data_IF_302691063806
#
_entry.id   IF_302691063806
#
_cell.length_a   1.000
_cell.length_b   1.000
_cell.length_c   1.000
_cell.angle_alpha   90.00
_cell.angle_beta   90.00
_cell.angle_gamma   90.00
#
_symmetry.space_group_name_H-M   'P 1'
#
loop_
_entity.id
_entity.type
_entity.pdbx_description
1 polymer ?
2 polymer ?
3 water ?
#
# COMPACT_ATOMS: atom_id res chain seq x y z
N UNK A 2 -26.70 36.41 0.86
CA UNK A 2 -26.45 37.83 0.61
C UNK A 2 -25.40 38.36 1.59
N UNK A 3 -25.56 38.01 2.86
CA UNK A 3 -24.63 38.42 3.90
C UNK A 3 -24.97 37.73 5.21
N UNK A 4 -24.14 37.96 6.24
CA UNK A 4 -24.38 37.39 7.56
C UNK A 4 -24.18 38.42 8.67
N UNK A 5 -24.99 38.34 9.72
CA UNK A 5 -24.79 39.15 10.91
C UNK A 5 -23.39 38.91 11.52
N UNK A 6 -23.04 39.65 12.56
CA UNK A 6 -21.76 39.46 13.23
C UNK A 6 -21.90 38.27 14.18
N UNK A 7 -23.06 38.18 14.82
CA UNK A 7 -23.40 37.06 15.69
C UNK A 7 -23.40 35.76 14.88
N UNK A 8 -23.93 35.85 13.65
CA UNK A 8 -24.09 34.69 12.76
C UNK A 8 -22.77 34.02 12.33
N UNK A 9 -21.82 34.80 11.87
CA UNK A 9 -20.52 34.25 11.50
C UNK A 9 -19.73 33.80 12.72
N UNK A 10 -20.02 34.40 13.87
CA UNK A 10 -19.35 34.00 15.10
C UNK A 10 -19.81 32.61 15.51
N UNK A 11 -21.11 32.38 15.40
CA UNK A 11 -21.69 31.07 15.65
C UNK A 11 -21.07 30.02 14.71
N UNK A 12 -21.02 30.32 13.41
CA UNK A 12 -20.47 29.39 12.43
C UNK A 12 -19.00 29.04 12.68
N UNK A 13 -18.20 30.03 13.08
CA UNK A 13 -16.79 29.80 13.38
C UNK A 13 -16.66 28.82 14.54
N UNK A 14 -17.49 29.01 15.57
CA UNK A 14 -17.45 28.18 16.77
C UNK A 14 -17.87 26.76 16.46
N UNK A 15 -18.95 26.61 15.71
CA UNK A 15 -19.40 25.29 15.27
C UNK A 15 -18.28 24.56 14.55
N UNK A 16 -17.62 25.22 13.61
CA UNK A 16 -16.65 24.54 12.78
C UNK A 16 -15.28 24.40 13.42
N UNK A 17 -14.99 25.27 14.38
CA UNK A 17 -13.82 25.06 15.20
C UNK A 17 -13.99 23.78 16.00
N UNK A 18 -15.22 23.50 16.42
CA UNK A 18 -15.50 22.26 17.14
C UNK A 18 -15.41 21.06 16.19
N UNK A 19 -15.95 21.21 14.99
CA UNK A 19 -15.79 20.18 13.96
C UNK A 19 -14.31 19.91 13.73
N UNK A 20 -13.53 20.99 13.63
CA UNK A 20 -12.11 20.86 13.39
C UNK A 20 -11.38 20.04 14.44
N UNK A 21 -11.72 20.24 15.71
CA UNK A 21 -11.08 19.48 16.78
C UNK A 21 -11.47 18.00 16.67
N UNK A 22 -12.74 17.75 16.42
CA UNK A 22 -13.19 16.38 16.20
C UNK A 22 -12.50 15.76 14.99
N UNK A 23 -12.27 16.56 13.96
CA UNK A 23 -11.67 16.07 12.71
C UNK A 23 -10.22 15.73 12.99
N UNK A 24 -9.55 16.57 13.78
CA UNK A 24 -8.16 16.31 14.14
C UNK A 24 -8.01 14.96 14.88
N UNK A 25 -8.87 14.72 15.85
CA UNK A 25 -8.83 13.44 16.57
C UNK A 25 -9.15 12.26 15.63
N UNK A 26 -10.12 12.44 14.76
CA UNK A 26 -10.51 11.36 13.84
C UNK A 26 -9.39 11.05 12.87
N UNK A 27 -8.80 12.09 12.28
CA UNK A 27 -7.75 11.89 11.29
C UNK A 27 -6.47 11.37 11.96
N UNK A 28 -6.19 11.84 13.18
CA UNK A 28 -5.02 11.32 13.91
C UNK A 28 -5.14 9.82 14.11
N UNK A 29 -6.37 9.34 14.26
CA UNK A 29 -6.62 7.92 14.37
C UNK A 29 -6.45 7.19 13.06
N UNK A 30 -7.09 7.69 12.01
CA UNK A 30 -7.00 7.07 10.67
C UNK A 30 -5.60 7.07 10.06
N UNK A 31 -4.89 8.19 10.14
CA UNK A 31 -3.55 8.27 9.59
C UNK A 31 -2.44 7.83 10.58
N UNK A 32 -2.85 7.43 11.77
CA UNK A 32 -1.90 6.93 12.80
C UNK A 32 -0.67 7.82 13.00
N UNK A 33 -0.91 9.11 13.18
CA UNK A 33 0.14 10.07 13.47
C UNK A 33 -0.59 11.28 13.98
N UNK A 34 0.12 12.31 14.41
CA UNK A 34 -0.59 13.51 14.85
C UNK A 34 -1.03 14.35 13.66
N UNK A 35 -2.34 14.57 13.56
CA UNK A 35 -2.88 15.41 12.48
C UNK A 35 -3.42 16.72 13.05
N UNK A 36 -2.78 17.82 12.69
CA UNK A 36 -3.21 19.15 13.09
C UNK A 36 -4.34 19.62 12.15
N UNK A 37 -5.33 20.31 12.68
CA UNK A 37 -6.39 20.88 11.86
C UNK A 37 -6.66 22.31 12.28
N UNK A 38 -6.50 23.24 11.34
CA UNK A 38 -6.87 24.64 11.56
C UNK A 38 -8.05 25.00 10.68
N UNK A 39 -9.04 25.66 11.27
CA UNK A 39 -10.26 25.97 10.56
C UNK A 39 -10.34 27.45 10.25
N UNK A 40 -10.55 27.80 8.99
CA UNK A 40 -10.83 29.19 8.67
C UNK A 40 -12.16 29.26 7.95
N UNK A 41 -12.82 30.40 8.05
CA UNK A 41 -14.11 30.59 7.43
C UNK A 41 -14.05 31.81 6.51
N UNK A 42 -14.69 31.72 5.36
CA UNK A 42 -14.70 32.82 4.41
C UNK A 42 -16.05 32.86 3.73
N UNK A 43 -16.35 34.01 3.15
CA UNK A 43 -17.62 34.22 2.49
C UNK A 43 -17.30 34.64 1.05
N UNK A 44 -17.82 33.91 0.07
CA UNK A 44 -17.58 34.24 -1.34
C UNK A 44 -18.68 33.67 -2.25
N UNK A 45 -18.63 33.98 -3.54
CA UNK A 45 -19.63 33.47 -4.46
C UNK A 45 -19.34 32.01 -4.75
N UNK A 46 -20.38 31.26 -5.14
CA UNK A 46 -20.20 29.86 -5.49
C UNK A 46 -19.22 29.72 -6.64
N UNK A 47 -19.27 30.65 -7.60
CA UNK A 47 -18.36 30.57 -8.74
C UNK A 47 -16.90 30.72 -8.30
N UNK A 48 -16.64 31.63 -7.35
CA UNK A 48 -15.27 31.79 -6.83
C UNK A 48 -14.81 30.50 -6.18
N UNK A 49 -15.67 29.88 -5.37
CA UNK A 49 -15.29 28.62 -4.72
C UNK A 49 -15.03 27.52 -5.74
N UNK A 50 -16.01 27.26 -6.60
CA UNK A 50 -15.89 26.15 -7.54
C UNK A 50 -14.69 26.29 -8.47
N UNK A 51 -14.32 27.51 -8.82
CA UNK A 51 -13.17 27.71 -9.70
C UNK A 51 -11.86 27.50 -8.97
N UNK A 52 -11.90 27.51 -7.63
CA UNK A 52 -10.69 27.27 -6.84
C UNK A 52 -10.43 25.78 -6.70
N UNK A 53 -11.42 24.94 -7.03
CA UNK A 53 -11.31 23.50 -6.81
C UNK A 53 -10.41 22.85 -7.87
N UNK A 54 -9.57 21.90 -7.45
CA UNK A 54 -8.64 21.19 -8.32
C UNK A 54 -9.34 20.18 -9.24
N UNK A 55 -8.82 20.04 -10.45
CA UNK A 55 -9.19 18.93 -11.32
C UNK A 55 -8.02 17.95 -11.34
N UNK A 56 -8.26 16.72 -10.87
CA UNK A 56 -9.51 16.28 -10.26
C UNK A 56 -9.44 16.42 -8.72
N UNK A 57 -10.57 16.23 -8.04
CA UNK A 57 -10.61 16.23 -6.57
C UNK A 57 -11.58 15.14 -6.15
N UNK A 58 -11.87 15.07 -4.85
CA UNK A 58 -12.94 14.18 -4.39
C UNK A 58 -14.08 15.05 -3.85
N UNK A 59 -15.14 15.19 -4.63
CA UNK A 59 -16.18 16.16 -4.30
C UNK A 59 -17.45 15.41 -3.95
N UNK A 60 -17.91 15.60 -2.72
CA UNK A 60 -19.06 14.88 -2.23
C UNK A 60 -20.18 15.86 -2.03
N UNK A 61 -21.31 15.61 -2.70
CA UNK A 61 -22.47 16.49 -2.56
C UNK A 61 -23.39 15.82 -1.56
N UNK A 62 -23.76 16.55 -0.50
CA UNK A 62 -24.56 15.95 0.57
C UNK A 62 -25.70 16.87 0.99
N UNK A 63 -26.65 16.30 1.71
CA UNK A 63 -27.76 17.07 2.25
C UNK A 63 -28.11 16.54 3.63
N UNK A 64 -29.17 17.08 4.21
CA UNK A 64 -29.66 16.58 5.49
C UNK A 64 -31.17 16.43 5.44
N UNK A 65 -31.73 15.72 6.41
CA UNK A 65 -33.19 15.53 6.49
C UNK A 65 -33.96 16.86 6.62
N UNK A 66 -33.25 17.93 6.98
CA UNK A 66 -33.87 19.21 7.29
C UNK A 66 -33.45 20.31 6.30
N UNK A 67 -32.54 19.99 5.40
CA UNK A 67 -32.03 20.97 4.44
C UNK A 67 -32.79 20.91 3.14
N UNK A 68 -33.15 22.08 2.63
CA UNK A 68 -33.75 22.19 1.31
C UNK A 68 -32.67 22.63 0.32
N UNK A 69 -31.91 21.65 -0.17
CA UNK A 69 -30.78 21.92 -1.02
C UNK A 69 -29.56 21.13 -0.56
N UNK A 70 -28.44 21.34 -1.24
CA UNK A 70 -27.26 20.54 -1.00
C UNK A 70 -26.08 21.38 -0.52
N UNK A 71 -25.09 20.71 0.05
CA UNK A 71 -23.84 21.37 0.42
C UNK A 71 -22.71 20.50 -0.15
N UNK A 72 -21.48 20.97 -0.07
CA UNK A 72 -20.38 20.23 -0.68
C UNK A 72 -19.31 19.91 0.36
N UNK A 73 -18.80 18.69 0.34
CA UNK A 73 -17.65 18.31 1.16
C UNK A 73 -16.59 17.95 0.13
N UNK A 74 -15.50 18.71 0.10
CA UNK A 74 -14.47 18.50 -0.91
C UNK A 74 -13.14 18.16 -0.23
N UNK A 75 -12.47 17.12 -0.73
CA UNK A 75 -11.17 16.70 -0.21
C UNK A 75 -10.16 16.66 -1.37
N UNK A 76 -8.95 17.17 -1.12
CA UNK A 76 -7.88 17.06 -2.11
C UNK A 76 -7.48 15.61 -2.25
N UNK A 77 -7.03 15.22 -3.44
CA UNK A 77 -6.66 13.83 -3.69
C UNK A 77 -5.36 13.40 -3.01
N UNK A 78 -4.43 14.32 -2.77
CA UNK A 78 -3.23 13.93 -2.03
C UNK A 78 -3.60 13.40 -0.62
N UNK A 79 -4.50 14.11 0.06
CA UNK A 79 -4.97 13.64 1.37
C UNK A 79 -5.79 12.36 1.23
N UNK A 80 -6.66 12.32 0.21
CA UNK A 80 -7.48 11.15 -0.09
C UNK A 80 -6.65 9.88 -0.22
N UNK A 81 -5.64 9.90 -1.07
CA UNK A 81 -4.81 8.72 -1.30
C UNK A 81 -3.85 8.43 -0.16
N UNK A 82 -3.36 9.48 0.51
CA UNK A 82 -2.53 9.27 1.68
C UNK A 82 -3.34 8.52 2.75
N UNK A 83 -4.54 9.01 3.06
CA UNK A 83 -5.43 8.36 4.02
C UNK A 83 -5.72 6.94 3.58
N UNK A 84 -6.09 6.80 2.32
CA UNK A 84 -6.50 5.50 1.80
C UNK A 84 -5.38 4.47 1.94
N UNK A 85 -4.18 4.85 1.53
CA UNK A 85 -3.04 3.93 1.61
C UNK A 85 -2.86 3.48 3.06
N UNK A 86 -2.79 4.43 3.99
CA UNK A 86 -2.59 4.11 5.41
C UNK A 86 -3.70 3.25 5.99
N UNK A 87 -4.95 3.58 5.67
CA UNK A 87 -6.09 2.76 6.10
C UNK A 87 -5.98 1.32 5.60
N UNK A 88 -5.39 1.14 4.42
CA UNK A 88 -5.24 -0.19 3.86
C UNK A 88 -3.95 -0.88 4.30
N UNK A 89 -3.20 -0.23 5.19
CA UNK A 89 -2.02 -0.86 5.76
C UNK A 89 -0.67 -0.37 5.25
N UNK A 90 -0.67 0.62 4.35
CA UNK A 90 0.57 1.11 3.76
C UNK A 90 1.08 2.37 4.42
N UNK A 91 2.18 2.91 3.91
CA UNK A 91 2.91 4.05 4.50
C UNK A 91 2.32 5.43 4.23
N UNK A 92 1.56 5.60 3.16
CA UNK A 92 1.01 6.91 2.86
C UNK A 92 1.98 7.71 2.02
N UNK A 93 2.88 6.98 1.38
CA UNK A 93 3.98 7.55 0.61
C UNK A 93 3.58 7.82 -0.83
N UNK A 94 3.93 9.01 -1.31
CA UNK A 94 3.77 9.36 -2.73
C UNK A 94 2.45 8.91 -3.39
N UNK A 95 1.37 9.65 -3.14
CA UNK A 95 0.03 9.44 -3.70
C UNK A 95 -0.10 9.72 -5.20
N UNK A 96 -0.92 8.93 -5.91
CA UNK A 96 -1.21 9.15 -7.33
C UNK A 96 -2.07 10.40 -7.54
N UNK A 97 -2.21 10.87 -8.78
CA UNK A 97 -3.13 11.98 -9.11
C UNK A 97 -4.10 11.58 -10.24
N UNK A 98 -5.15 10.86 -9.88
CA UNK A 98 -6.10 10.35 -10.84
C UNK A 98 -7.42 10.21 -10.12
N UNK A 99 -8.53 10.16 -10.87
CA UNK A 99 -9.80 9.79 -10.26
C UNK A 99 -9.67 8.47 -9.51
N UNK A 100 -10.40 8.31 -8.39
CA UNK A 100 -10.36 7.03 -7.68
C UNK A 100 -11.11 5.96 -8.46
N UNK A 101 -10.78 4.70 -8.25
CA UNK A 101 -11.55 3.60 -8.84
C UNK A 101 -12.81 3.34 -8.00
N UNK A 102 -13.61 2.37 -8.40
CA UNK A 102 -14.77 1.97 -7.60
C UNK A 102 -14.37 1.54 -6.19
N UNK A 103 -13.34 0.69 -6.09
CA UNK A 103 -12.88 0.20 -4.79
C UNK A 103 -12.51 1.36 -3.86
N UNK A 104 -11.75 2.32 -4.39
CA UNK A 104 -11.21 3.39 -3.56
C UNK A 104 -12.31 4.34 -3.13
N UNK A 105 -13.26 4.56 -4.04
CA UNK A 105 -14.43 5.37 -3.75
C UNK A 105 -15.29 4.71 -2.69
N UNK A 106 -15.50 3.40 -2.80
CA UNK A 106 -16.25 2.66 -1.77
C UNK A 106 -15.65 2.79 -0.38
N UNK A 107 -14.34 2.62 -0.28
CA UNK A 107 -13.69 2.73 1.02
C UNK A 107 -13.73 4.16 1.56
N UNK A 108 -13.42 5.14 0.72
CA UNK A 108 -13.31 6.50 1.20
C UNK A 108 -14.66 7.18 1.39
N UNK A 109 -15.70 6.72 0.70
CA UNK A 109 -17.05 7.20 1.00
C UNK A 109 -17.43 6.96 2.46
N UNK A 110 -17.01 5.82 3.01
CA UNK A 110 -17.27 5.53 4.43
C UNK A 110 -16.57 6.51 5.34
N UNK A 111 -15.33 6.85 4.99
CA UNK A 111 -14.59 7.84 5.74
C UNK A 111 -15.31 9.19 5.67
N UNK A 112 -15.77 9.56 4.48
CA UNK A 112 -16.46 10.86 4.36
C UNK A 112 -17.76 10.83 5.15
N UNK A 113 -18.47 9.72 5.10
CA UNK A 113 -19.66 9.56 5.93
C UNK A 113 -19.35 9.78 7.41
N UNK A 114 -18.26 9.18 7.94
CA UNK A 114 -17.87 9.43 9.32
C UNK A 114 -17.60 10.90 9.60
N UNK A 115 -16.86 11.54 8.70
CA UNK A 115 -16.50 12.95 8.90
C UNK A 115 -17.72 13.84 8.81
N UNK A 116 -18.68 13.50 7.96
CA UNK A 116 -19.93 14.26 7.91
C UNK A 116 -20.74 14.09 9.19
N UNK A 117 -20.63 12.91 9.81
CA UNK A 117 -21.33 12.67 11.06
C UNK A 117 -20.69 13.54 12.16
N UNK A 118 -19.37 13.70 12.12
CA UNK A 118 -18.71 14.59 13.07
C UNK A 118 -19.13 16.05 12.83
N UNK A 119 -19.32 16.40 11.56
CA UNK A 119 -19.81 17.74 11.21
C UNK A 119 -21.21 17.95 11.78
N UNK A 120 -22.08 16.96 11.61
CA UNK A 120 -23.43 17.04 12.16
C UNK A 120 -23.42 17.16 13.68
N UNK A 121 -22.53 16.43 14.34
CA UNK A 121 -22.39 16.52 15.80
C UNK A 121 -21.98 17.93 16.22
N UNK A 122 -21.13 18.58 15.41
CA UNK A 122 -20.72 19.95 15.71
C UNK A 122 -21.90 20.92 15.65
N UNK A 123 -22.86 20.60 14.80
CA UNK A 123 -24.04 21.43 14.57
C UNK A 123 -25.17 21.12 15.55
N UNK A 124 -24.99 20.11 16.40
CA UNK A 124 -26.11 19.55 17.15
C UNK A 124 -26.86 20.53 18.08
N UNK A 125 -26.18 21.54 18.60
CA UNK A 125 -26.92 22.51 19.43
C UNK A 125 -27.81 23.44 18.61
N UNK A 126 -27.42 23.71 17.37
CA UNK A 126 -28.13 24.71 16.59
C UNK A 126 -29.15 24.14 15.60
N UNK A 127 -28.75 23.09 14.89
CA UNK A 127 -29.66 22.41 13.98
C UNK A 127 -29.29 20.92 13.84
N UNK A 128 -30.11 20.07 14.43
CA UNK A 128 -29.96 18.63 14.24
C UNK A 128 -30.14 18.26 12.79
N UNK A 129 -29.25 17.42 12.27
CA UNK A 129 -29.47 16.78 10.97
C UNK A 129 -28.71 15.47 10.85
N UNK A 130 -29.24 14.56 10.04
CA UNK A 130 -28.52 13.37 9.63
C UNK A 130 -28.06 13.56 8.18
N UNK A 131 -26.75 13.55 7.95
CA UNK A 131 -26.26 13.79 6.58
C UNK A 131 -26.53 12.60 5.68
N UNK A 132 -26.77 12.84 4.41
CA UNK A 132 -26.75 11.75 3.44
C UNK A 132 -26.04 12.20 2.16
N UNK A 133 -25.30 11.29 1.56
CA UNK A 133 -24.54 11.61 0.37
C UNK A 133 -25.45 11.48 -0.86
N UNK A 134 -25.51 12.53 -1.67
CA UNK A 134 -26.36 12.53 -2.86
C UNK A 134 -25.59 12.11 -4.10
N UNK A 135 -24.34 12.54 -4.19
CA UNK A 135 -23.57 12.33 -5.40
C UNK A 135 -22.09 12.53 -5.09
N UNK A 136 -21.25 11.86 -5.87
CA UNK A 136 -19.80 12.03 -5.78
C UNK A 136 -19.28 12.35 -7.18
N UNK A 137 -18.52 13.44 -7.30
CA UNK A 137 -17.91 13.85 -8.58
C UNK A 137 -16.41 14.05 -8.39
N UNK A 138 -15.62 13.93 -9.47
CA UNK A 138 -14.19 14.21 -9.35
C UNK A 138 -13.78 15.47 -10.12
N UNK A 139 -14.71 15.99 -10.92
CA UNK A 139 -14.43 17.19 -11.71
C UNK A 139 -15.41 18.29 -11.33
N UNK A 140 -14.90 19.40 -10.79
CA UNK A 140 -15.77 20.52 -10.37
C UNK A 140 -16.58 21.16 -11.51
N UNK A 141 -16.21 20.93 -12.78
CA UNK A 141 -17.03 21.38 -13.91
C UNK A 141 -18.44 20.80 -13.88
N UNK A 142 -18.57 19.64 -13.27
CA UNK A 142 -19.86 18.94 -13.18
C UNK A 142 -20.59 19.21 -11.88
N UNK A 143 -20.13 20.20 -11.12
CA UNK A 143 -20.74 20.47 -9.81
C UNK A 143 -21.34 21.85 -9.76
N UNK A 144 -22.66 21.93 -9.95
CA UNK A 144 -23.37 23.20 -9.95
C UNK A 144 -24.63 23.05 -9.10
N UNK A 145 -24.48 23.19 -7.79
CA UNK A 145 -25.60 22.93 -6.88
C UNK A 145 -26.46 24.17 -6.71
N UNK A 146 -25.84 25.35 -6.82
CA UNK A 146 -26.54 26.64 -6.79
C UNK A 146 -26.03 27.53 -7.93
N UNK A 147 -26.76 28.63 -8.25
CA UNK A 147 -26.30 29.58 -9.27
C UNK A 147 -24.98 30.26 -8.92
N UNK A 148 -24.16 30.55 -9.95
CA UNK A 148 -22.79 31.07 -9.81
C UNK A 148 -22.64 32.25 -8.86
N UNK A 149 -23.63 33.14 -8.81
CA UNK A 149 -23.49 34.36 -8.02
C UNK A 149 -23.97 34.25 -6.58
N UNK A 150 -24.60 33.13 -6.24
CA UNK A 150 -25.08 32.92 -4.88
C UNK A 150 -23.90 32.89 -3.91
N UNK A 151 -24.08 33.52 -2.76
CA UNK A 151 -23.02 33.57 -1.76
C UNK A 151 -22.99 32.24 -0.99
N UNK A 152 -21.79 31.77 -0.67
CA UNK A 152 -21.64 30.55 0.12
C UNK A 152 -20.74 30.84 1.31
N UNK A 153 -20.93 30.09 2.40
CA UNK A 153 -19.99 30.09 3.51
C UNK A 153 -19.02 28.94 3.23
N UNK A 154 -17.74 29.24 3.13
CA UNK A 154 -16.76 28.20 2.86
C UNK A 154 -15.94 27.95 4.12
N UNK A 155 -16.00 26.71 4.59
CA UNK A 155 -15.22 26.30 5.75
C UNK A 155 -14.03 25.56 5.21
N UNK A 156 -12.84 26.07 5.53
CA UNK A 156 -11.61 25.44 5.08
C UNK A 156 -10.91 24.78 6.26
N UNK A 157 -10.61 23.50 6.15
CA UNK A 157 -9.85 22.79 7.15
C UNK A 157 -8.45 22.54 6.59
N UNK A 158 -7.47 23.24 7.15
CA UNK A 158 -6.08 22.98 6.80
C UNK A 158 -5.59 21.80 7.60
N UNK A 159 -5.32 20.69 6.89
CA UNK A 159 -4.93 19.44 7.50
C UNK A 159 -3.42 19.28 7.33
N UNK A 160 -2.70 19.14 8.43
CA UNK A 160 -1.25 19.04 8.36
C UNK A 160 -0.72 17.90 9.21
N UNK A 161 0.22 17.16 8.63
CA UNK A 161 0.81 15.98 9.25
C UNK A 161 2.20 15.84 8.63
N UNK A 162 3.22 15.59 9.46
CA UNK A 162 4.58 15.52 8.95
C UNK A 162 5.00 16.81 8.25
N UNK A 163 5.52 16.70 7.04
CA UNK A 163 5.84 17.88 6.25
C UNK A 163 4.72 18.22 5.27
N UNK A 164 3.66 17.44 5.30
CA UNK A 164 2.56 17.59 4.36
C UNK A 164 1.43 18.49 4.86
N UNK A 165 0.77 19.17 3.93
CA UNK A 165 -0.37 19.99 4.28
C UNK A 165 -1.39 19.97 3.14
N UNK A 166 -2.61 19.53 3.46
CA UNK A 166 -3.67 19.48 2.47
C UNK A 166 -4.94 20.08 3.04
N UNK A 167 -6.05 19.94 2.32
CA UNK A 167 -7.25 20.68 2.66
C UNK A 167 -8.51 19.86 2.51
N UNK A 168 -9.48 20.16 3.38
CA UNK A 168 -10.83 19.65 3.25
C UNK A 168 -11.70 20.90 3.29
N UNK A 169 -12.66 21.00 2.38
CA UNK A 169 -13.54 22.16 2.35
C UNK A 169 -14.96 21.72 2.54
N UNK A 170 -15.74 22.53 3.26
CA UNK A 170 -17.16 22.32 3.36
C UNK A 170 -17.82 23.61 2.89
N UNK A 171 -18.68 23.50 1.88
CA UNK A 171 -19.30 24.68 1.29
C UNK A 171 -20.80 24.71 1.60
N UNK A 172 -21.22 25.72 2.37
CA UNK A 172 -22.62 25.90 2.75
C UNK A 172 -23.24 27.09 2.00
N UNK A 173 -24.12 26.82 1.03
CA UNK A 173 -24.75 27.90 0.25
C UNK A 173 -25.67 28.77 1.12
N UNK A 174 -25.71 30.08 0.86
CA UNK A 174 -26.55 30.97 1.66
C UNK A 174 -28.02 30.55 1.62
N UNK A 175 -28.49 30.05 0.48
CA UNK A 175 -29.88 29.63 0.36
C UNK A 175 -30.21 28.42 1.26
N UNK A 176 -29.18 27.70 1.67
CA UNK A 176 -29.38 26.58 2.58
C UNK A 176 -29.42 27.07 4.03
N UNK A 177 -28.55 28.03 4.33
CA UNK A 177 -28.40 28.54 5.70
C UNK A 177 -29.50 29.51 6.08
N UNK A 178 -30.00 30.26 5.10
CA UNK A 178 -30.90 31.37 5.37
C UNK A 178 -32.11 31.05 6.25
N UNK A 179 -32.85 29.95 5.96
CA UNK A 179 -33.98 29.62 6.86
C UNK A 179 -33.56 29.27 8.30
N UNK A 180 -32.26 29.09 8.53
CA UNK A 180 -31.77 28.71 9.86
C UNK A 180 -31.16 29.89 10.61
N UNK A 181 -30.94 31.00 9.90
CA UNK A 181 -30.17 32.12 10.44
C UNK A 181 -30.72 32.68 11.77
N UNK A 182 -32.02 32.52 11.97
CA UNK A 182 -32.65 32.87 13.24
C UNK A 182 -32.08 32.04 14.42
N UNK A 183 -31.61 30.83 14.14
CA UNK A 183 -31.08 29.95 15.19
C UNK A 183 -29.55 29.96 15.30
N UNK B 2 -12.21 -21.62 -11.51
CA UNK B 2 -10.85 -21.09 -11.48
C UNK B 2 -10.75 -19.71 -12.13
N UNK B 3 -10.43 -18.71 -11.31
CA UNK B 3 -10.29 -17.32 -11.77
C UNK B 3 -9.33 -17.23 -12.93
N UNK B 4 -9.70 -16.47 -13.95
CA UNK B 4 -8.84 -16.31 -15.11
C UNK B 4 -7.84 -15.17 -14.86
N UNK B 5 -6.54 -15.52 -14.76
CA UNK B 5 -5.51 -14.54 -14.39
C UNK B 5 -5.52 -13.32 -15.31
N UNK B 6 -5.99 -13.49 -16.54
CA UNK B 6 -6.06 -12.38 -17.49
C UNK B 6 -7.19 -11.42 -17.11
N UNK B 7 -8.26 -11.97 -16.53
CA UNK B 7 -9.34 -11.13 -16.00
C UNK B 7 -8.82 -10.37 -14.79
N UNK B 8 -8.09 -11.09 -13.92
CA UNK B 8 -7.47 -10.46 -12.76
C UNK B 8 -6.51 -9.34 -13.14
N UNK B 9 -5.64 -9.60 -14.11
CA UNK B 9 -4.69 -8.61 -14.60
C UNK B 9 -5.39 -7.36 -15.13
N UNK B 10 -6.45 -7.58 -15.90
CA UNK B 10 -7.20 -6.47 -16.47
C UNK B 10 -7.85 -5.64 -15.36
N UNK B 11 -8.40 -6.34 -14.37
CA UNK B 11 -8.96 -5.69 -13.19
C UNK B 11 -7.87 -4.90 -12.44
N UNK B 12 -6.80 -5.58 -12.08
CA UNK B 12 -5.82 -5.03 -11.12
C UNK B 12 -4.91 -3.92 -11.63
N UNK B 13 -4.67 -3.89 -12.94
CA UNK B 13 -3.70 -2.94 -13.49
C UNK B 13 -4.10 -1.48 -13.29
N UNK B 14 -5.37 -1.23 -12.96
CA UNK B 14 -5.83 0.15 -12.73
C UNK B 14 -5.88 0.53 -11.25
N UNK B 15 -5.67 -0.44 -10.36
CA UNK B 15 -5.83 -0.19 -8.94
C UNK B 15 -4.55 0.33 -8.27
N UNK B 16 -4.69 0.88 -7.07
CA UNK B 16 -3.54 1.29 -6.26
C UNK B 16 -2.68 0.08 -5.94
N UNK B 17 -1.35 0.28 -5.87
CA UNK B 17 -0.42 -0.82 -5.58
C UNK B 17 -0.72 -1.51 -4.26
N UNK B 18 -1.25 -0.80 -3.27
CA UNK B 18 -1.60 -1.46 -2.03
C UNK B 18 -2.78 -2.41 -2.22
N UNK B 19 -3.71 -2.01 -3.07
CA UNK B 19 -4.87 -2.85 -3.32
C UNK B 19 -4.40 -4.13 -4.01
N UNK B 20 -3.52 -3.96 -5.00
CA UNK B 20 -2.95 -5.09 -5.72
C UNK B 20 -2.20 -6.01 -4.75
N UNK B 21 -1.38 -5.43 -3.89
CA UNK B 21 -0.62 -6.20 -2.90
C UNK B 21 -1.53 -7.03 -2.00
N UNK B 22 -2.62 -6.44 -1.54
CA UNK B 22 -3.58 -7.17 -0.71
C UNK B 22 -4.19 -8.33 -1.50
N UNK B 23 -4.63 -8.07 -2.72
CA UNK B 23 -5.27 -9.13 -3.50
C UNK B 23 -4.28 -10.26 -3.79
N UNK B 24 -3.07 -9.92 -4.21
CA UNK B 24 -2.06 -10.95 -4.54
C UNK B 24 -1.65 -11.78 -3.34
N UNK B 25 -1.64 -11.16 -2.17
CA UNK B 25 -1.18 -11.85 -0.97
C UNK B 25 -2.11 -12.97 -0.53
N UNK B 26 -3.32 -12.98 -1.06
CA UNK B 26 -4.29 -14.03 -0.76
C UNK B 26 -4.21 -15.19 -1.75
N UNK B 27 -3.52 -14.97 -2.85
CA UNK B 27 -3.45 -15.98 -3.89
C UNK B 27 -2.28 -16.92 -3.67
N UNK B 28 -2.35 -18.08 -4.33
CA UNK B 28 -1.24 -18.99 -4.39
C UNK B 28 -0.08 -18.23 -5.05
N UNK B 29 1.10 -18.26 -4.43
CA UNK B 29 2.26 -17.54 -4.98
C UNK B 29 2.55 -17.80 -6.47
N UNK B 30 2.40 -19.05 -6.98
CA UNK B 30 2.63 -19.14 -8.43
C UNK B 30 1.61 -18.32 -9.22
N UNK B 31 0.34 -18.33 -8.79
CA UNK B 31 -0.67 -17.51 -9.48
C UNK B 31 -0.37 -16.01 -9.29
N UNK B 32 -0.07 -15.61 -8.06
CA UNK B 32 0.32 -14.23 -7.82
C UNK B 32 1.47 -13.81 -8.73
N UNK B 33 2.49 -14.67 -8.88
CA UNK B 33 3.62 -14.33 -9.75
C UNK B 33 3.20 -14.16 -11.22
N UNK B 34 2.31 -15.03 -11.68
CA UNK B 34 1.78 -14.93 -13.04
C UNK B 34 1.14 -13.57 -13.24
N UNK B 35 0.25 -13.20 -12.30
CA UNK B 35 -0.40 -11.89 -12.34
C UNK B 35 0.62 -10.77 -12.33
N UNK B 36 1.50 -10.80 -11.33
CA UNK B 36 2.52 -9.75 -11.17
C UNK B 36 3.35 -9.57 -12.42
N UNK B 37 3.84 -10.67 -12.99
CA UNK B 37 4.67 -10.60 -14.19
C UNK B 37 3.94 -10.00 -15.38
N UNK B 38 2.61 -10.06 -15.36
CA UNK B 38 1.79 -9.53 -16.44
C UNK B 38 1.26 -8.10 -16.16
N UNK B 39 1.63 -7.52 -15.02
CA UNK B 39 1.24 -6.14 -14.70
C UNK B 39 2.17 -5.18 -15.41
N UNK B 40 1.71 -3.93 -15.59
CA UNK B 40 2.56 -2.88 -16.18
C UNK B 40 3.89 -2.82 -15.48
N UNK B 41 4.98 -2.77 -16.25
CA UNK B 41 6.33 -2.81 -15.70
C UNK B 41 6.47 -1.79 -14.57
N UNK B 42 5.84 -0.64 -14.77
CA UNK B 42 5.86 0.48 -13.82
C UNK B 42 5.54 0.07 -12.38
N UNK B 43 4.60 -0.84 -12.20
CA UNK B 43 4.05 -1.15 -10.87
C UNK B 43 4.72 -2.31 -10.15
N UNK B 44 5.51 -3.11 -10.86
CA UNK B 44 5.95 -4.41 -10.33
C UNK B 44 6.73 -4.33 -9.02
N UNK B 45 7.79 -3.51 -8.97
CA UNK B 45 8.60 -3.43 -7.77
C UNK B 45 7.76 -2.91 -6.59
N UNK B 46 6.96 -1.89 -6.85
CA UNK B 46 6.13 -1.32 -5.79
C UNK B 46 5.19 -2.36 -5.22
N UNK B 47 4.52 -3.12 -6.10
CA UNK B 47 3.60 -4.15 -5.63
C UNK B 47 4.31 -5.21 -4.79
N UNK B 48 5.47 -5.69 -5.27
CA UNK B 48 6.18 -6.74 -4.54
C UNK B 48 6.66 -6.22 -3.18
N UNK B 49 7.19 -4.99 -3.15
CA UNK B 49 7.64 -4.40 -1.90
C UNK B 49 6.48 -4.32 -0.90
N UNK B 50 5.30 -3.92 -1.38
CA UNK B 50 4.15 -3.81 -0.50
C UNK B 50 3.64 -5.17 -0.05
N UNK B 51 3.85 -6.19 -0.87
CA UNK B 51 3.52 -7.54 -0.43
C UNK B 51 4.46 -7.95 0.71
N UNK B 52 5.75 -7.71 0.52
CA UNK B 52 6.76 -8.06 1.49
C UNK B 52 6.51 -7.35 2.82
N UNK B 53 5.98 -6.13 2.76
CA UNK B 53 5.77 -5.32 3.98
C UNK B 53 4.34 -5.35 4.52
N UNK B 54 3.45 -6.05 3.82
CA UNK B 54 2.08 -6.21 4.29
C UNK B 54 2.11 -6.98 5.58
N UNK B 55 1.35 -6.54 6.57
CA UNK B 55 1.32 -7.30 7.81
C UNK B 55 -0.07 -7.85 8.12
N UNK B 56 -1.07 -6.97 8.15
CA UNK B 56 -2.40 -7.39 8.57
C UNK B 56 -3.46 -6.40 8.08
N UNK B 57 -4.27 -6.81 7.11
CA UNK B 57 -5.23 -5.89 6.51
C UNK B 57 -6.50 -5.80 7.35
N UNK B 58 -7.07 -4.60 7.42
CA UNK B 58 -8.34 -4.41 8.11
C UNK B 58 -9.37 -5.34 7.49
N UNK B 59 -10.07 -6.12 8.33
CA UNK B 59 -11.12 -7.01 7.82
C UNK B 59 -12.18 -6.30 6.96
N UNK B 60 -12.55 -5.08 7.30
CA UNK B 60 -13.53 -4.34 6.50
C UNK B 60 -12.97 -3.90 5.16
N UNK B 61 -11.67 -3.60 5.13
CA UNK B 61 -11.03 -3.28 3.85
C UNK B 61 -11.07 -4.52 2.95
N UNK B 62 -10.70 -5.67 3.51
CA UNK B 62 -10.69 -6.90 2.72
C UNK B 62 -12.07 -7.22 2.12
N UNK B 63 -13.12 -7.13 2.94
CA UNK B 63 -14.48 -7.40 2.45
C UNK B 63 -14.91 -6.44 1.34
N UNK B 64 -14.47 -5.18 1.41
CA UNK B 64 -14.82 -4.23 0.36
C UNK B 64 -14.12 -4.58 -0.95
N UNK B 65 -12.82 -4.90 -0.86
CA UNK B 65 -12.08 -5.35 -2.05
C UNK B 65 -12.76 -6.59 -2.64
N UNK B 66 -13.07 -7.56 -1.78
CA UNK B 66 -13.67 -8.81 -2.22
C UNK B 66 -15.05 -8.61 -2.81
N UNK B 67 -15.81 -7.68 -2.25
CA UNK B 67 -17.12 -7.31 -2.79
C UNK B 67 -16.97 -6.98 -4.28
N UNK B 68 -16.00 -6.13 -4.59
CA UNK B 68 -15.78 -5.69 -5.95
C UNK B 68 -15.22 -6.77 -6.88
N UNK B 69 -14.24 -7.52 -6.40
CA UNK B 69 -13.72 -8.68 -7.13
C UNK B 69 -14.86 -9.60 -7.54
N UNK B 70 -15.62 -10.04 -6.54
CA UNK B 70 -16.76 -10.96 -6.72
C UNK B 70 -17.72 -10.52 -7.84
N UNK B 71 -18.00 -9.23 -7.88
CA UNK B 71 -18.87 -8.67 -8.92
C UNK B 71 -18.28 -8.83 -10.32
N UNK B 72 -16.96 -8.81 -10.44
CA UNK B 72 -16.30 -8.63 -11.74
C UNK B 72 -15.35 -9.73 -12.23
N UNK B 73 -15.16 -10.79 -11.43
CA UNK B 73 -14.23 -11.85 -11.77
C UNK B 73 -14.81 -13.25 -11.52
N UNK B 74 -14.86 -14.06 -12.58
CA UNK B 74 -15.44 -15.40 -12.51
C UNK B 74 -14.62 -16.33 -11.61
N UNK B 75 -15.33 -17.09 -10.78
CA UNK B 75 -14.71 -18.11 -9.96
C UNK B 75 -13.85 -17.60 -8.81
N UNK B 76 -14.22 -16.46 -8.24
CA UNK B 76 -13.42 -15.93 -7.13
C UNK B 76 -13.69 -16.63 -5.79
N UNK B 84 -1.14 -12.69 5.94
CA UNK B 84 -1.21 -13.19 4.57
C UNK B 84 -0.03 -12.72 3.73
N UNK B 85 0.45 -11.51 3.99
CA UNK B 85 1.61 -11.03 3.25
C UNK B 85 2.87 -11.54 3.92
N UNK B 86 3.95 -10.80 3.76
CA UNK B 86 5.15 -11.12 4.52
C UNK B 86 6.31 -11.42 3.62
N UNK B 87 7.48 -11.56 4.23
CA UNK B 87 8.70 -11.82 3.49
C UNK B 87 8.61 -13.16 2.79
N UNK B 88 7.99 -14.15 3.44
CA UNK B 88 7.90 -15.48 2.86
C UNK B 88 7.06 -15.50 1.57
N UNK B 89 5.96 -14.76 1.56
CA UNK B 89 5.14 -14.62 0.36
C UNK B 89 5.88 -13.90 -0.78
N UNK B 90 6.51 -12.77 -0.46
CA UNK B 90 7.29 -12.05 -1.46
C UNK B 90 8.40 -12.93 -2.05
N UNK B 91 9.07 -13.69 -1.19
CA UNK B 91 10.16 -14.56 -1.63
C UNK B 91 9.66 -15.66 -2.57
N UNK B 92 8.62 -16.35 -2.15
CA UNK B 92 8.00 -17.39 -2.98
C UNK B 92 7.56 -16.82 -4.35
N UNK B 93 6.88 -15.67 -4.35
CA UNK B 93 6.53 -15.00 -5.60
C UNK B 93 7.76 -14.72 -6.44
N UNK B 94 8.81 -14.14 -5.84
CA UNK B 94 10.03 -13.86 -6.57
C UNK B 94 10.63 -15.12 -7.21
N UNK B 95 10.54 -16.25 -6.52
CA UNK B 95 11.11 -17.49 -7.06
C UNK B 95 10.34 -18.02 -8.26
N UNK B 96 9.09 -17.58 -8.40
CA UNK B 96 8.22 -18.01 -9.51
C UNK B 96 8.25 -17.09 -10.73
N UNK B 97 8.83 -15.91 -10.58
CA UNK B 97 8.92 -14.97 -11.69
C UNK B 97 9.99 -15.41 -12.68
N UNK B 98 9.85 -15.04 -13.95
CA UNK B 98 10.96 -15.23 -14.89
C UNK B 98 12.17 -14.43 -14.38
N UNK B 99 13.37 -14.80 -14.80
CA UNK B 99 14.58 -14.21 -14.23
C UNK B 99 14.68 -12.72 -14.52
N UNK B 100 14.21 -12.27 -15.68
CA UNK B 100 14.33 -10.86 -16.05
C UNK B 100 13.53 -9.99 -15.07
N UNK B 101 12.29 -10.38 -14.82
CA UNK B 101 11.44 -9.62 -13.92
C UNK B 101 11.95 -9.70 -12.48
N UNK B 102 12.35 -10.90 -12.04
CA UNK B 102 12.87 -11.03 -10.68
C UNK B 102 14.09 -10.14 -10.48
N UNK B 103 15.00 -10.15 -11.46
CA UNK B 103 16.21 -9.34 -11.38
C UNK B 103 15.93 -7.83 -11.35
N UNK B 104 15.03 -7.37 -12.22
CA UNK B 104 14.59 -5.96 -12.22
C UNK B 104 14.13 -5.56 -10.81
N UNK B 105 13.23 -6.34 -10.24
CA UNK B 105 12.65 -6.01 -8.93
C UNK B 105 13.72 -5.99 -7.84
N UNK B 106 14.56 -7.03 -7.79
CA UNK B 106 15.61 -7.10 -6.77
C UNK B 106 16.60 -5.94 -6.91
N UNK B 107 16.96 -5.59 -8.15
CA UNK B 107 17.88 -4.49 -8.38
C UNK B 107 17.30 -3.15 -7.88
N UNK B 108 15.99 -2.97 -8.05
CA UNK B 108 15.32 -1.76 -7.56
C UNK B 108 15.31 -1.71 -6.04
N UNK B 109 14.85 -2.80 -5.43
CA UNK B 109 14.81 -2.93 -3.98
C UNK B 109 16.18 -2.75 -3.33
N UNK B 110 17.24 -3.15 -4.02
CA UNK B 110 18.59 -2.95 -3.48
C UNK B 110 18.88 -1.45 -3.35
N UNK B 111 18.41 -0.67 -4.33
CA UNK B 111 18.55 0.79 -4.27
C UNK B 111 17.65 1.40 -3.19
N UNK B 112 16.34 1.37 -3.42
CA UNK B 112 15.34 1.91 -2.48
C UNK B 112 15.46 1.39 -1.05
N UNK B 113 15.59 0.08 -0.87
CA UNK B 113 15.47 -0.52 0.47
C UNK B 113 16.33 -1.78 0.66
N UNK B 114 17.66 -1.57 0.79
CA UNK B 114 18.67 -2.64 0.86
C UNK B 114 18.42 -3.70 1.94
N UNK B 115 17.92 -3.30 3.11
CA UNK B 115 17.72 -4.26 4.20
C UNK B 115 16.56 -5.20 3.89
N UNK B 116 15.53 -4.67 3.25
CA UNK B 116 14.40 -5.49 2.84
C UNK B 116 14.85 -6.46 1.74
N UNK B 117 15.57 -5.94 0.75
CA UNK B 117 16.16 -6.75 -0.32
C UNK B 117 16.94 -7.92 0.27
N UNK B 118 17.74 -7.63 1.28
CA UNK B 118 18.53 -8.66 1.95
C UNK B 118 17.64 -9.71 2.59
N UNK B 119 16.58 -9.27 3.27
CA UNK B 119 15.70 -10.24 3.92
C UNK B 119 14.95 -11.08 2.89
N UNK B 120 14.54 -10.46 1.79
CA UNK B 120 13.86 -11.23 0.73
C UNK B 120 14.83 -12.24 0.10
N UNK B 121 16.04 -11.81 -0.24
CA UNK B 121 17.05 -12.67 -0.83
C UNK B 121 17.37 -13.88 0.07
N UNK B 122 17.39 -13.64 1.38
CA UNK B 122 17.69 -14.69 2.36
C UNK B 122 16.64 -15.80 2.38
N UNK B 123 15.38 -15.47 2.10
CA UNK B 123 14.35 -16.50 2.09
C UNK B 123 14.22 -17.11 0.70
N UNK B 124 14.74 -16.42 -0.31
CA UNK B 124 14.67 -16.91 -1.68
C UNK B 124 15.58 -18.12 -1.94
N UNK B 125 16.77 -18.11 -1.33
CA UNK B 125 17.72 -19.19 -1.55
C UNK B 125 18.36 -19.57 -0.20
N UNK B 126 18.01 -20.74 0.33
CA UNK B 126 18.58 -21.23 1.59
C UNK B 126 19.60 -22.32 1.27
N UNK B 127 20.34 -22.77 2.29
CA UNK B 127 21.47 -23.66 2.02
C UNK B 127 21.05 -24.92 1.29
N UNK B 128 19.91 -25.48 1.66
CA UNK B 128 19.46 -26.70 0.97
C UNK B 128 19.02 -26.46 -0.48
N UNK B 129 18.81 -25.21 -0.88
CA UNK B 129 18.51 -24.95 -2.30
C UNK B 129 19.69 -25.23 -3.23
N UNK B 130 20.87 -25.47 -2.66
CA UNK B 130 21.99 -25.97 -3.47
C UNK B 130 21.59 -27.24 -4.22
N UNK B 131 20.67 -28.02 -3.65
CA UNK B 131 20.11 -29.18 -4.38
C UNK B 131 19.47 -28.77 -5.72
N UNK B 132 19.04 -27.50 -5.85
CA UNK B 132 18.43 -27.00 -7.10
C UNK B 132 19.43 -26.69 -8.19
N UNK B 133 20.71 -26.57 -7.83
CA UNK B 133 21.71 -26.07 -8.79
C UNK B 133 22.23 -27.12 -9.79
N UNK B 134 22.60 -26.66 -10.98
CA UNK B 134 23.25 -27.52 -11.97
C UNK B 134 24.57 -28.02 -11.40
N UNK B 135 25.00 -29.20 -11.84
CA UNK B 135 26.29 -29.76 -11.41
C UNK B 135 27.46 -28.86 -11.80
N UNK B 136 27.39 -28.24 -12.97
CA UNK B 136 28.41 -27.26 -13.39
C UNK B 136 28.52 -26.11 -12.41
N UNK B 137 27.39 -25.56 -12.01
CA UNK B 137 27.36 -24.50 -11.00
C UNK B 137 27.99 -24.93 -9.67
N UNK B 138 27.66 -26.13 -9.21
CA UNK B 138 28.24 -26.63 -7.96
C UNK B 138 29.76 -26.75 -8.08
N UNK B 139 30.22 -27.23 -9.22
CA UNK B 139 31.66 -27.33 -9.45
C UNK B 139 32.34 -25.97 -9.42
N UNK B 140 31.65 -24.94 -9.93
CA UNK B 140 32.18 -23.57 -9.89
C UNK B 140 32.23 -23.05 -8.46
N UNK B 141 31.24 -23.44 -7.65
CA UNK B 141 31.24 -23.00 -6.26
C UNK B 141 32.37 -23.68 -5.50
N UNK B 142 32.56 -24.97 -5.77
CA UNK B 142 33.60 -25.73 -5.06
C UNK B 142 35.02 -25.20 -5.30
N UNK B 143 35.24 -24.53 -6.43
CA UNK B 143 36.53 -23.88 -6.69
C UNK B 143 36.81 -22.69 -5.76
N UNK B 144 35.77 -22.20 -5.06
CA UNK B 144 35.91 -20.98 -4.26
C UNK B 144 35.83 -21.19 -2.75
N UNK B 145 35.65 -22.43 -2.32
CA UNK B 145 35.39 -22.73 -0.91
C UNK B 145 36.51 -23.62 -0.35
N UNK B 146 37.11 -23.17 0.74
CA UNK B 146 38.13 -23.97 1.41
C UNK B 146 37.52 -25.24 2.00
N UNK B 147 38.32 -26.31 2.09
CA UNK B 147 37.84 -27.59 2.61
C UNK B 147 37.28 -27.44 4.02
N UNK B 148 37.92 -26.62 4.85
CA UNK B 148 37.47 -26.44 6.22
C UNK B 148 36.10 -25.76 6.30
N UNK B 149 35.85 -24.81 5.42
CA UNK B 149 34.57 -24.12 5.43
C UNK B 149 33.47 -25.02 4.85
N UNK B 150 33.83 -25.85 3.86
CA UNK B 150 32.84 -26.75 3.25
C UNK B 150 32.43 -27.80 4.27
N UNK B 151 33.41 -28.32 4.99
CA UNK B 151 33.16 -29.28 6.07
C UNK B 151 32.24 -28.73 7.15
N UNK B 152 32.58 -27.55 7.67
CA UNK B 152 31.73 -26.87 8.64
C UNK B 152 30.28 -26.75 8.18
N UNK B 153 30.11 -26.31 6.93
CA UNK B 153 28.76 -26.09 6.40
C UNK B 153 28.01 -27.41 6.32
N UNK B 154 28.71 -28.46 5.90
CA UNK B 154 28.05 -29.73 5.66
C UNK B 154 27.73 -30.47 6.95
N UNK B 155 28.26 -30.00 8.08
CA UNK B 155 27.84 -30.59 9.36
C UNK B 155 26.36 -30.31 9.60
N UNK B 156 25.82 -29.33 8.89
CA UNK B 156 24.42 -28.95 9.04
C UNK B 156 23.63 -29.16 7.76
N UNK B 157 24.01 -30.16 6.99
CA UNK B 157 23.37 -30.42 5.70
C UNK B 157 22.75 -31.82 5.64
N UNK B 158 21.70 -31.99 4.85
CA UNK B 158 21.09 -33.31 4.67
C UNK B 158 22.04 -34.28 3.99
N UNK B 159 21.76 -35.58 4.12
CA UNK B 159 22.53 -36.59 3.41
C UNK B 159 22.44 -36.39 1.89
N UNK B 160 21.26 -35.99 1.40
CA UNK B 160 21.07 -35.77 -0.03
C UNK B 160 22.00 -34.65 -0.52
N UNK B 161 22.11 -33.59 0.26
CA UNK B 161 22.96 -32.47 -0.15
C UNK B 161 24.44 -32.87 -0.12
N UNK B 162 24.86 -33.58 0.93
CA UNK B 162 26.23 -34.05 0.96
C UNK B 162 26.57 -34.89 -0.27
N UNK B 163 25.69 -35.80 -0.68
CA UNK B 163 26.01 -36.63 -1.85
C UNK B 163 26.08 -35.81 -3.13
N UNK B 164 25.29 -34.75 -3.19
CA UNK B 164 25.25 -33.89 -4.36
C UNK B 164 26.59 -33.15 -4.45
N UNK B 165 27.15 -32.83 -3.30
CA UNK B 165 28.44 -32.18 -3.29
C UNK B 165 29.53 -33.20 -3.64
N UNK B 166 29.55 -34.36 -2.96
CA UNK B 166 30.58 -35.38 -3.21
C UNK B 166 30.69 -35.82 -4.67
N UNK B 167 29.57 -35.98 -5.35
CA UNK B 167 29.64 -36.44 -6.74
C UNK B 167 30.20 -35.39 -7.67
N UNK B 168 30.25 -34.15 -7.21
CA UNK B 168 30.83 -33.10 -8.05
C UNK B 168 32.26 -32.76 -7.65
N UNK B 169 32.89 -33.63 -6.88
CA UNK B 169 34.30 -33.47 -6.52
C UNK B 169 35.13 -34.60 -7.11
N UNK B 170 36.44 -34.39 -7.28
CA UNK B 170 37.29 -35.49 -7.72
C UNK B 170 37.30 -36.54 -6.62
N UNK B 171 37.76 -37.73 -6.95
CA UNK B 171 37.85 -38.79 -5.96
C UNK B 171 38.77 -38.38 -4.81
N UNK B 172 39.88 -37.73 -5.14
CA UNK B 172 40.85 -37.30 -4.12
C UNK B 172 40.29 -36.22 -3.19
N UNK B 173 39.64 -35.21 -3.78
CA UNK B 173 39.08 -34.13 -2.98
C UNK B 173 37.89 -34.59 -2.12
N UNK B 174 37.06 -35.50 -2.63
CA UNK B 174 35.94 -36.00 -1.85
C UNK B 174 36.42 -36.80 -0.64
N UNK B 175 37.48 -37.59 -0.82
CA UNK B 175 37.97 -38.40 0.28
C UNK B 175 38.56 -37.49 1.36
N UNK B 176 39.24 -36.43 0.94
CA UNK B 176 39.77 -35.47 1.90
C UNK B 176 38.65 -34.73 2.67
N UNK B 177 37.54 -34.42 1.99
CA UNK B 177 36.39 -33.79 2.67
C UNK B 177 35.73 -34.76 3.64
N UNK B 178 35.52 -36.00 3.22
CA UNK B 178 34.95 -37.02 4.10
C UNK B 178 35.78 -37.22 5.37
N UNK B 179 37.11 -37.23 5.21
CA UNK B 179 38.00 -37.33 6.39
C UNK B 179 37.94 -36.08 7.27
N UNK B 180 37.80 -34.91 6.66
CA UNK B 180 37.66 -33.68 7.42
C UNK B 180 36.38 -33.73 8.26
N UNK B 181 35.29 -34.22 7.67
CA UNK B 181 34.02 -34.27 8.39
C UNK B 181 34.15 -35.26 9.55
N UNK B 182 34.87 -36.34 9.30
CA UNK B 182 34.90 -37.46 10.24
C UNK B 182 35.75 -37.14 11.47
N UNK B 183 36.68 -36.19 11.33
CA UNK B 183 37.64 -35.94 12.39
C UNK B 183 37.50 -34.59 13.11
N UNK B 184 36.72 -33.68 12.53
CA UNK B 184 36.58 -32.36 13.14
C UNK B 184 35.83 -32.48 14.46
N UNK B 185 36.06 -31.53 15.35
CA UNK B 185 35.44 -31.58 16.66
C UNK B 185 33.96 -31.27 16.63
N UNK B 186 33.35 -31.20 17.82
CA UNK B 186 31.99 -30.66 17.92
C UNK B 186 32.02 -29.22 17.47
N UNK B 187 31.02 -28.80 16.70
CA UNK B 187 30.96 -27.42 16.26
C UNK B 187 29.60 -26.82 16.62
N UNK B 188 29.58 -25.55 16.99
CA UNK B 188 28.32 -24.90 17.31
C UNK B 188 27.49 -24.67 16.07
N UNK B 189 26.18 -24.86 16.20
CA UNK B 189 25.27 -24.60 15.11
C UNK B 189 25.50 -23.22 14.51
N UNK B 190 25.80 -22.25 15.36
CA UNK B 190 26.08 -20.89 14.90
C UNK B 190 27.26 -20.81 13.92
N UNK B 191 28.31 -21.59 14.17
CA UNK B 191 29.48 -21.58 13.29
C UNK B 191 29.21 -22.34 12.00
N UNK B 192 28.38 -23.37 12.09
CA UNK B 192 27.92 -24.10 10.92
C UNK B 192 27.12 -23.17 10.01
N UNK B 193 26.18 -22.44 10.58
CA UNK B 193 25.36 -21.53 9.77
C UNK B 193 26.14 -20.37 9.17
N UNK B 194 27.19 -19.94 9.86
CA UNK B 194 28.06 -18.90 9.33
C UNK B 194 28.80 -19.42 8.09
N UNK B 195 29.25 -20.67 8.15
CA UNK B 195 29.90 -21.28 7.01
C UNK B 195 28.92 -21.43 5.84
N UNK B 196 27.69 -21.83 6.13
CA UNK B 196 26.70 -21.97 5.06
C UNK B 196 26.43 -20.61 4.42
N UNK B 197 26.39 -19.56 5.24
CA UNK B 197 26.18 -18.20 4.74
C UNK B 197 27.31 -17.72 3.80
N UNK B 198 28.55 -18.08 4.10
CA UNK B 198 29.66 -17.79 3.18
C UNK B 198 29.47 -18.43 1.81
N UNK B 199 29.00 -19.67 1.81
CA UNK B 199 28.82 -20.37 0.56
C UNK B 199 27.64 -19.76 -0.24
N UNK B 200 26.56 -19.43 0.45
CA UNK B 200 25.43 -18.79 -0.23
C UNK B 200 25.92 -17.45 -0.80
N UNK B 201 26.77 -16.73 -0.07
CA UNK B 201 27.28 -15.45 -0.58
C UNK B 201 28.06 -15.63 -1.87
N UNK B 202 28.81 -16.73 -1.98
CA UNK B 202 29.56 -17.03 -3.17
C UNK B 202 28.61 -17.31 -4.32
N UNK B 203 27.56 -18.08 -4.03
CA UNK B 203 26.58 -18.42 -5.08
C UNK B 203 25.93 -17.13 -5.60
N UNK B 204 25.50 -16.27 -4.66
CA UNK B 204 24.90 -14.98 -4.97
C UNK B 204 25.83 -14.07 -5.81
N UNK B 205 27.12 -14.08 -5.50
CA UNK B 205 28.08 -13.31 -6.30
C UNK B 205 28.24 -13.90 -7.70
N UNK B 206 28.32 -15.22 -7.80
CA UNK B 206 28.46 -15.85 -9.11
C UNK B 206 27.18 -15.68 -9.95
N UNK B 207 26.02 -15.65 -9.29
CA UNK B 207 24.77 -15.41 -10.01
C UNK B 207 24.75 -13.99 -10.61
N UNK B 208 25.15 -13.00 -9.80
CA UNK B 208 25.28 -11.61 -10.26
C UNK B 208 26.18 -11.52 -11.48
N UNK B 209 27.32 -12.18 -11.40
CA UNK B 209 28.30 -12.15 -12.47
C UNK B 209 27.82 -12.91 -13.70
N UNK B 210 26.71 -13.62 -13.57
CA UNK B 210 26.17 -14.39 -14.68
C UNK B 210 26.83 -15.74 -14.91
N UNK B 211 27.63 -16.21 -13.96
CA UNK B 211 28.32 -17.49 -14.10
C UNK B 211 27.44 -18.68 -13.68
N UNK B 212 26.44 -18.38 -12.87
CA UNK B 212 25.48 -19.37 -12.38
C UNK B 212 24.08 -18.85 -12.67
N UNK B 213 23.21 -19.71 -13.20
CA UNK B 213 21.80 -19.36 -13.35
C UNK B 213 20.96 -20.31 -12.50
N UNK B 214 20.09 -19.75 -11.66
CA UNK B 214 19.26 -20.59 -10.79
C UNK B 214 17.88 -20.74 -11.43
N UNK B 215 17.71 -21.81 -12.20
CA UNK B 215 16.51 -22.01 -13.02
C UNK B 215 15.37 -22.61 -12.20
N UNK B 216 15.73 -23.56 -11.33
CA UNK B 216 14.75 -24.31 -10.56
C UNK B 216 14.32 -23.60 -9.27
#
# INVERSE_FOLDING_TARGET
GTKFSKEQLRTFQMIHENFGRALSTYLSGRLRTFVDVEISIDQLTYEEFIRSVMIPSFIVIFTGDVFEGSAIFEMRLDLFYTMLDIIMGGPGENPPNRPPTEIETSIMRKEVTNMLTLLAQAWSDFQYFIPSIENVETNPQFVQIVPPNEIVLLVTASVSWGEFTSFINVCWPFSLLEPLLEKLSDR
GHMDPVQLVNFLQSEHPQTIAVVLSYLDPPVAAQILGALPEELQTEVLKRIALLERTSPEVVKEIERNLEKKISGFVSRTFSKVGGIDTAAEIMNNLDRTTEKKIMDKLVQENPELADEIRRRMFVFEDILKLDDRSIQLVLREVDTRDLALALKGASDELKEKIFKNMSKRAAALLKDELEYMGPVRLKDVEEAQQKIINIIRRLEEAGEIVIAR
#
